data_IF_748892860965
#
_entry.id   IF_748892860965
#
_cell.length_a   1.000
_cell.length_b   1.000
_cell.length_c   1.000
_cell.angle_alpha   90.00
_cell.angle_beta   90.00
_cell.angle_gamma   90.00
#
_symmetry.space_group_name_H-M   'P 1'
#
loop_
_entity.id
_entity.type
_entity.pdbx_description
1 polymer ?
#
# COMPACT_ATOMS: atom_id res chain seq x y z
N UNK A 1 17.58 61.35 22.21
CA UNK A 1 15.99 62.37 21.41
C UNK A 1 15.58 60.87 21.01
N UNK A 2 14.25 60.59 22.30
CA UNK A 2 13.63 59.68 21.73
C UNK A 2 11.80 60.58 21.41
N UNK A 3 11.85 59.55 19.68
CA UNK A 3 10.26 60.11 19.39
C UNK A 3 9.18 58.75 19.84
N UNK A 4 8.59 59.11 20.55
CA UNK A 4 7.78 57.95 20.91
C UNK A 4 6.09 58.33 20.15
N UNK A 5 6.03 57.22 19.81
CA UNK A 5 4.31 57.32 18.65
C UNK A 5 3.04 56.67 19.54
N UNK A 6 2.30 57.63 19.44
CA UNK A 6 0.92 57.01 20.55
C UNK A 6 0.33 56.14 19.45
N UNK A 7 -0.01 55.06 20.37
CA UNK A 7 -1.20 54.17 20.00
C UNK A 7 -2.42 54.90 19.90
N UNK A 8 -3.21 54.84 18.97
CA UNK A 8 -4.74 55.00 18.78
C UNK A 8 -5.16 53.46 18.65
N UNK A 9 -6.06 53.15 19.89
CA UNK A 9 -6.78 51.87 20.07
C UNK A 9 -8.32 52.39 19.44
N UNK A 10 -8.62 51.89 18.36
CA UNK A 10 -10.45 51.95 17.98
C UNK A 10 -11.07 50.68 18.64
N UNK A 11 -12.12 51.18 19.42
CA UNK A 11 -12.39 49.71 19.60
C UNK A 11 -13.87 49.45 18.93
N UNK A 12 -13.62 48.14 17.95
CA UNK A 12 -15.22 47.62 17.11
C UNK A 12 -16.21 47.35 18.05
N UNK A 13 -17.24 48.42 17.67
CA UNK A 13 -18.77 47.74 18.18
C UNK A 13 -19.25 46.81 18.39
N UNK A 14 -19.33 45.69 18.90
CA UNK A 14 -19.99 44.67 19.03
C UNK A 14 -21.36 44.70 17.96
N UNK A 15 -21.45 43.87 16.52
CA UNK A 15 -22.83 43.80 16.31
C UNK A 15 -23.43 42.15 16.72
N UNK A 16 -24.63 42.12 17.62
CA UNK A 16 -24.90 41.06 18.34
C UNK A 16 -25.74 40.74 16.96
N UNK A 17 -25.47 39.62 15.68
CA UNK A 17 -26.30 38.49 15.25
C UNK A 17 -26.87 37.43 15.54
N UNK A 18 -27.64 37.06 15.49
CA UNK A 18 -28.81 35.96 16.33
C UNK A 18 -28.04 34.68 16.30
N UNK A 19 -27.80 33.63 17.38
CA UNK A 19 -27.73 32.47 17.03
C UNK A 19 -28.61 31.32 16.33
N UNK A 20 -28.73 31.63 15.25
CA UNK A 20 -29.20 30.27 14.92
C UNK A 20 -28.28 29.30 14.53
N UNK A 21 -28.83 28.19 15.24
CA UNK A 21 -28.16 26.97 15.21
C UNK A 21 -27.68 26.14 14.19
N UNK A 22 -26.48 26.14 13.43
CA UNK A 22 -26.06 25.42 12.48
C UNK A 22 -25.80 23.71 13.84
N UNK A 23 -26.42 23.41 12.98
CA UNK A 23 -26.34 22.17 13.38
C UNK A 23 -25.11 21.17 13.15
N UNK A 24 -24.28 21.36 13.29
CA UNK A 24 -22.89 20.31 12.89
C UNK A 24 -23.23 18.51 13.17
N UNK A 25 -23.95 18.69 12.09
CA UNK A 25 -24.29 16.65 12.36
C UNK A 25 -22.63 16.33 12.08
N UNK A 26 -22.27 15.89 13.61
CA UNK A 26 -20.96 15.49 14.09
C UNK A 26 -21.05 14.25 13.20
N UNK A 27 -19.94 14.19 11.92
CA UNK A 27 -19.63 12.53 11.07
C UNK A 27 -19.46 12.43 12.24
N UNK A 28 -20.12 10.27 11.94
CA UNK A 28 -19.67 9.52 13.24
C UNK A 28 -18.36 9.46 13.08
N UNK A 29 -16.89 9.38 14.03
CA UNK A 29 -15.96 8.72 13.95
C UNK A 29 -16.07 7.65 13.49
N UNK A 30 -15.62 7.46 12.30
CA UNK A 30 -15.08 6.15 11.70
C UNK A 30 -14.42 5.32 13.32
N UNK A 31 -14.93 4.04 13.55
CA UNK A 31 -14.00 3.56 14.52
C UNK A 31 -13.12 2.59 13.54
N UNK A 32 -12.23 2.97 13.19
CA UNK A 32 -11.11 1.97 12.33
C UNK A 32 -10.78 0.82 12.90
N UNK A 33 -10.86 -0.29 12.32
CA UNK A 33 -10.20 -1.50 13.62
C UNK A 33 -8.99 -1.22 13.01
N UNK A 34 -8.01 -2.32 13.95
CA UNK A 34 -6.65 -2.22 14.18
C UNK A 34 -6.36 -2.81 13.11
N UNK A 35 -5.08 -2.37 12.17
CA UNK A 35 -4.54 -3.58 11.69
C UNK A 35 -3.91 -4.69 12.01
N UNK A 36 -4.23 -5.89 11.23
CA UNK A 36 -3.10 -6.85 12.31
C UNK A 36 -1.90 -7.28 11.45
N UNK A 37 -1.95 -6.93 10.18
CA UNK A 37 -1.41 -7.36 8.77
C UNK A 37 -0.68 -6.02 7.99
N UNK A 38 0.91 -6.10 7.63
CA UNK A 38 1.15 -5.43 7.02
C UNK A 38 2.23 -5.87 5.75
N UNK A 39 2.07 -6.26 4.54
CA UNK A 39 2.75 -7.84 3.73
C UNK A 39 3.26 -6.83 2.83
N UNK A 40 3.97 -5.26 2.54
CA UNK A 40 4.59 -4.47 1.66
C UNK A 40 5.02 -3.52 2.16
N UNK A 41 6.86 -4.28 2.29
CA UNK A 41 7.56 -3.46 3.31
C UNK A 41 8.87 -3.75 3.11
N UNK A 42 9.89 -3.27 2.78
CA UNK A 42 11.79 -3.38 2.57
C UNK A 42 12.63 -3.15 3.68
N UNK A 43 13.52 -4.04 3.83
CA UNK A 43 14.94 -3.83 4.46
C UNK A 43 16.08 -3.01 3.67
N UNK A 44 16.70 -2.97 4.24
CA UNK A 44 18.56 -2.96 3.78
C UNK A 44 18.65 -3.36 2.74
N UNK A 45 17.88 -4.68 2.05
CA UNK A 45 18.17 -5.75 0.89
C UNK A 45 17.53 -4.91 -0.07
N UNK A 46 16.60 -4.07 0.11
CA UNK A 46 16.08 -3.35 -1.11
C UNK A 46 17.37 -2.33 -1.16
N UNK A 47 18.45 -1.84 -0.75
CA UNK A 47 19.23 -0.68 -1.25
C UNK A 47 19.11 0.49 -0.78
N UNK A 48 17.50 0.92 -0.78
CA UNK A 48 17.59 2.07 -0.29
C UNK A 48 16.14 2.25 0.41
N UNK A 49 16.49 0.81 1.43
CA UNK A 49 15.29 0.96 2.74
C UNK A 49 16.40 1.16 3.83
N UNK A 50 16.12 1.03 5.25
CA UNK A 50 17.05 1.70 6.19
C UNK A 50 16.81 1.26 7.65
N UNK A 51 16.39 -0.18 7.64
CA UNK A 51 15.84 -1.10 8.79
C UNK A 51 16.54 -1.90 8.05
N UNK A 52 16.94 -3.31 9.23
CA UNK A 52 17.28 -4.87 9.09
C UNK A 52 15.51 -5.49 9.24
N UNK A 53 15.74 -6.96 8.48
CA UNK A 53 14.64 -7.92 8.56
C UNK A 53 14.44 -7.55 10.33
N UNK A 54 15.22 -7.94 11.19
CA UNK A 54 14.88 -8.42 12.50
C UNK A 54 13.88 -6.69 13.21
N UNK A 55 14.49 -5.54 12.60
CA UNK A 55 14.04 -3.91 13.15
C UNK A 55 12.65 -4.17 12.52
N UNK A 56 12.35 -4.42 11.62
CA UNK A 56 10.81 -4.20 10.82
C UNK A 56 10.01 -5.59 11.64
N UNK A 57 10.30 -6.55 11.62
CA UNK A 57 9.76 -7.80 12.75
C UNK A 57 9.72 -7.21 13.83
N UNK A 58 10.39 -6.88 14.74
CA UNK A 58 10.56 -6.40 15.96
C UNK A 58 9.28 -4.83 16.06
N UNK A 59 9.53 -4.41 15.45
CA UNK A 59 8.32 -2.82 15.31
C UNK A 59 6.97 -3.29 14.78
N UNK A 60 6.91 -4.57 13.75
CA UNK A 60 5.68 -5.08 13.40
C UNK A 60 4.76 -5.71 14.86
N UNK A 61 5.92 -6.48 15.45
CA UNK A 61 5.46 -7.66 16.65
C UNK A 61 4.93 -5.71 17.82
N UNK A 62 6.24 -4.90 18.45
CA UNK A 62 5.17 -4.01 19.42
C UNK A 62 4.03 -3.44 18.91
N UNK A 63 4.12 -3.11 17.31
CA UNK A 63 2.74 -2.62 16.92
C UNK A 63 1.23 -3.48 17.28
N UNK A 64 2.18 -5.13 17.68
CA UNK A 64 0.46 -5.81 17.24
C UNK A 64 0.08 -6.36 16.07
N UNK A 65 0.70 -6.47 15.08
CA UNK A 65 0.63 -7.31 14.02
C UNK A 65 1.06 -8.74 14.26
N UNK A 66 0.28 -9.12 13.61
CA UNK A 66 0.01 -10.85 13.70
C UNK A 66 1.14 -10.95 12.25
N UNK A 67 0.73 -10.13 11.37
CA UNK A 67 1.69 -10.91 9.85
C UNK A 67 2.48 -9.39 9.30
N UNK A 68 3.59 -9.83 9.00
CA UNK A 68 4.61 -8.84 8.06
C UNK A 68 5.09 -9.77 6.94
N UNK A 69 4.70 -8.85 5.76
CA UNK A 69 5.57 -9.07 4.59
C UNK A 69 7.13 -8.49 4.21
N UNK A 70 7.88 -9.30 3.94
CA UNK A 70 9.25 -8.98 3.86
C UNK A 70 9.24 -8.66 2.49
N UNK A 71 9.10 -7.71 1.51
CA UNK A 71 8.77 -8.17 -0.05
C UNK A 71 9.52 -6.76 -0.84
N UNK A 72 10.62 -7.72 -0.93
CA UNK A 72 12.10 -6.79 -0.99
C UNK A 72 11.85 -6.44 -2.84
N UNK A 73 12.60 -5.35 -2.74
CA UNK A 73 12.42 -5.16 -4.96
C UNK A 73 13.35 -6.02 -5.55
N UNK A 74 12.59 -6.39 -6.64
CA UNK A 74 13.11 -7.18 -7.58
C UNK A 74 14.22 -6.39 -8.25
N UNK A 75 14.89 -7.81 -9.06
CA UNK A 75 16.58 -7.15 -9.40
C UNK A 75 16.70 -6.21 -10.73
N UNK A 76 15.66 -5.90 -10.97
CA UNK A 76 15.45 -4.70 -11.99
C UNK A 76 15.83 -3.34 -11.42
N UNK A 77 15.77 -3.22 -9.99
CA UNK A 77 15.80 -2.11 -9.14
C UNK A 77 16.97 -1.88 -8.98
N UNK A 78 17.88 -0.81 -9.54
CA UNK A 78 19.12 -0.36 -8.95
C UNK A 78 19.44 -0.28 -7.35
N UNK A 79 20.39 -1.32 -7.08
CA UNK A 79 20.90 -1.23 -5.69
C UNK A 79 20.39 -2.53 -4.90
N UNK A 80 19.25 -3.08 -5.49
CA UNK A 80 18.42 -3.96 -4.57
C UNK A 80 19.47 -5.40 -4.46
N UNK A 81 18.83 -6.32 -3.81
CA UNK A 81 19.76 -7.63 -3.48
C UNK A 81 19.62 -8.35 -5.17
N UNK A 82 20.46 -9.24 -4.88
CA UNK A 82 20.85 -10.11 -6.08
C UNK A 82 19.48 -11.45 -6.07
N UNK A 83 19.53 -11.89 -7.32
CA UNK A 83 18.92 -13.85 -7.65
C UNK A 83 19.74 -14.12 -6.05
N UNK A 84 20.11 -14.69 -5.72
CA UNK A 84 20.80 -15.23 -4.41
C UNK A 84 20.17 -15.05 -3.25
N UNK A 85 19.64 -13.69 -3.10
CA UNK A 85 19.30 -13.44 -1.89
C UNK A 85 17.74 -14.13 -2.24
N UNK A 86 16.96 -13.88 -2.80
CA UNK A 86 15.45 -14.45 -3.20
C UNK A 86 15.79 -15.99 -3.29
N UNK A 87 16.29 -16.98 -3.38
CA UNK A 87 16.88 -18.04 -3.34
C UNK A 87 16.95 -18.65 -2.03
N UNK A 88 17.87 -18.13 -1.27
CA UNK A 88 18.18 -18.31 -0.13
C UNK A 88 17.02 -17.75 1.10
N UNK A 89 15.61 -16.85 0.61
CA UNK A 89 15.37 -16.35 1.47
C UNK A 89 14.53 -18.11 3.00
N UNK A 90 14.56 -19.16 2.31
CA UNK A 90 14.50 -20.24 2.99
C UNK A 90 14.86 -20.55 3.83
N UNK A 91 16.36 -19.58 4.74
CA UNK A 91 16.78 -19.78 5.85
C UNK A 91 15.96 -18.95 6.74
N UNK A 92 15.21 -18.14 6.61
CA UNK A 92 15.03 -17.18 7.13
C UNK A 92 13.42 -17.92 8.37
N UNK A 93 13.71 -17.52 9.38
CA UNK A 93 12.51 -18.04 10.09
C UNK A 93 11.01 -17.69 9.92
N UNK A 94 9.52 -18.68 9.55
CA UNK A 94 8.50 -17.58 9.03
C UNK A 94 7.83 -17.56 10.37
N UNK A 95 8.80 -17.35 11.87
CA UNK A 95 7.98 -16.93 12.48
C UNK A 95 8.85 -16.12 13.82
N UNK A 96 9.07 -14.76 14.00
CA UNK A 96 9.60 -13.78 14.30
C UNK A 96 9.41 -12.95 15.64
N UNK A 97 9.35 -13.11 17.13
CA UNK A 97 8.72 -12.28 18.04
C UNK A 97 6.95 -12.42 18.30
N UNK A 98 6.71 -13.29 17.58
CA UNK A 98 5.29 -13.77 18.05
C UNK A 98 4.51 -13.48 17.24
N UNK A 99 5.04 -13.23 15.74
CA UNK A 99 4.35 -12.68 14.80
C UNK A 99 4.46 -13.57 13.62
N UNK A 100 4.32 -13.92 12.45
CA UNK A 100 4.40 -14.64 11.19
C UNK A 100 5.21 -13.38 10.34
N UNK A 101 5.94 -14.08 9.23
CA UNK A 101 6.92 -13.51 8.44
C UNK A 101 6.38 -14.29 7.26
N UNK A 102 6.05 -13.39 6.23
CA UNK A 102 5.85 -13.80 4.96
C UNK A 102 7.33 -13.22 4.09
N UNK A 103 8.32 -14.21 3.42
CA UNK A 103 9.10 -13.76 2.64
C UNK A 103 8.97 -13.18 1.68
N UNK A 104 8.99 -12.65 0.55
CA UNK A 104 8.30 -12.51 -0.45
C UNK A 104 9.48 -11.23 -1.49
N UNK A 105 8.96 -10.83 -2.47
CA UNK A 105 9.59 -9.98 -3.83
C UNK A 105 8.59 -9.24 -4.20
N UNK A 106 8.67 -7.69 -3.89
CA UNK A 106 8.07 -6.62 -5.43
C UNK A 106 8.82 -6.46 -6.18
N UNK A 107 8.40 -7.56 -7.36
CA UNK A 107 8.57 -8.15 -8.44
C UNK A 107 8.39 -6.84 -9.86
N UNK A 108 8.91 -6.14 -10.52
CA UNK A 108 8.30 -5.08 -11.34
C UNK A 108 8.00 -5.41 -12.52
N UNK A 109 6.79 -5.09 -13.14
CA UNK A 109 6.33 -5.26 -14.08
C UNK A 109 7.14 -4.66 -15.81
N UNK A 110 7.61 -5.58 -16.47
CA UNK A 110 8.81 -5.02 -17.59
C UNK A 110 7.76 -4.39 -18.83
N UNK A 111 6.49 -5.09 -19.00
CA UNK A 111 6.02 -4.46 -20.48
C UNK A 111 5.03 -4.66 -20.57
N UNK A 112 4.01 -4.58 -21.88
CA UNK A 112 2.91 -4.79 -21.67
C UNK A 112 2.32 -6.52 -21.76
N UNK A 113 3.56 -7.27 -21.99
CA UNK A 113 2.96 -8.62 -22.55
C UNK A 113 3.01 -9.12 -20.72
N UNK A 114 3.01 -8.69 -19.63
CA UNK A 114 3.29 -8.60 -17.72
C UNK A 114 4.29 -9.78 -17.71
N UNK A 115 5.75 -9.46 -18.65
CA UNK A 115 6.69 -9.96 -18.32
C UNK A 115 7.45 -9.47 -17.02
N UNK A 116 7.85 -10.49 -15.64
CA UNK A 116 8.39 -10.01 -14.30
C UNK A 116 10.35 -10.11 -14.67
N UNK A 117 10.77 -9.43 -13.58
CA UNK A 117 12.08 -9.26 -13.84
C UNK A 117 12.81 -10.66 -12.41
N UNK A 118 11.69 -11.27 -12.43
CA UNK A 118 12.45 -12.42 -11.42
C UNK A 118 11.67 -13.42 -12.30
N UNK A 119 12.25 -14.55 -12.34
CA UNK A 119 11.65 -16.03 -12.90
C UNK A 119 10.73 -16.87 -12.37
N UNK A 120 9.84 -17.32 -12.95
CA UNK A 120 8.97 -18.29 -12.04
C UNK A 120 9.87 -19.47 -10.54
N UNK A 121 11.07 -19.58 -10.90
CA UNK A 121 11.67 -20.89 -10.50
C UNK A 121 12.44 -20.18 -8.80
N UNK A 122 11.78 -18.63 -8.78
CA UNK A 122 12.38 -17.48 -7.65
C UNK A 122 11.33 -17.83 -6.71
N UNK A 123 9.81 -16.99 -7.96
CA UNK A 123 7.96 -17.28 -7.71
C UNK A 123 7.90 -18.47 -6.83
N UNK A 124 8.25 -19.45 -7.27
CA UNK A 124 7.84 -20.90 -6.59
C UNK A 124 8.26 -20.78 -5.04
N UNK A 125 9.33 -20.32 -4.58
CA UNK A 125 10.40 -20.01 -3.14
C UNK A 125 9.64 -19.30 -2.24
N UNK A 126 9.00 -18.51 -2.59
CA UNK A 126 8.67 -17.48 -2.09
C UNK A 126 6.97 -17.37 -1.27
N UNK A 127 6.96 -16.92 -0.30
CA UNK A 127 5.45 -17.11 0.54
C UNK A 127 4.63 -16.17 -0.32
N UNK A 128 5.04 -14.96 -0.84
CA UNK A 128 4.45 -13.40 -1.71
C UNK A 128 4.93 -13.26 -2.72
N UNK A 129 4.38 -13.03 -3.63
CA UNK A 129 4.56 -12.29 -4.58
C UNK A 129 3.31 -11.21 -4.91
N UNK A 130 4.34 -9.98 -4.82
CA UNK A 130 3.97 -8.86 -5.56
C UNK A 130 4.17 -7.79 -5.94
N UNK A 131 3.66 -7.24 -7.07
CA UNK A 131 4.18 -6.76 -8.44
C UNK A 131 3.73 -5.25 -8.78
N UNK A 132 4.42 -4.88 -8.92
CA UNK A 132 4.04 -3.07 -9.60
C UNK A 132 5.00 -2.75 -10.86
N UNK A 133 4.28 -1.46 -11.11
CA UNK A 133 5.03 -0.50 -12.26
C UNK A 133 6.10 0.22 -11.72
N UNK A 134 7.09 0.30 -11.82
CA UNK A 134 7.92 0.82 -11.60
C UNK A 134 9.28 2.42 -12.82
N UNK A 135 8.90 2.96 -12.73
CA UNK A 135 9.20 3.48 -14.04
C UNK A 135 10.87 3.71 -14.70
N UNK A 136 11.14 3.09 -13.22
CA UNK A 136 13.25 2.69 -13.88
C UNK A 136 13.15 1.95 -14.39
N UNK A 137 12.19 0.90 -14.47
CA UNK A 137 12.66 -0.78 -14.35
C UNK A 137 11.03 -0.49 -16.11
N UNK A 138 10.22 0.03 -16.01
CA UNK A 138 9.46 0.10 -17.54
C UNK A 138 8.76 1.27 -17.20
N UNK A 139 9.17 2.45 -18.24
CA UNK A 139 8.25 3.51 -18.20
C UNK A 139 7.28 4.05 -18.91
N UNK A 140 6.22 2.68 -19.29
CA UNK A 140 4.83 2.95 -19.85
C UNK A 140 4.48 2.58 -20.97
N UNK A 141 3.79 2.44 -21.22
CA UNK A 141 3.34 2.75 -22.73
C UNK A 141 2.07 3.39 -23.03
N UNK A 142 1.10 3.00 -23.72
CA UNK A 142 -0.34 3.79 -23.89
C UNK A 142 -1.06 2.92 -22.51
N UNK A 143 -2.18 3.87 -21.87
CA UNK A 143 -3.28 3.17 -20.86
C UNK A 143 -3.49 1.71 -21.45
N UNK A 144 -3.75 1.38 -22.72
CA UNK A 144 -4.16 0.15 -23.08
C UNK A 144 -3.23 -1.08 -22.86
N UNK A 145 -2.01 -0.56 -23.06
CA UNK A 145 -0.61 -1.06 -23.07
C UNK A 145 -0.43 -2.11 -21.65
N UNK A 146 -0.45 -0.55 -20.89
CA UNK A 146 -0.23 -0.38 -18.83
C UNK A 146 -1.31 -0.84 -18.36
N UNK A 147 -1.94 -1.02 -18.78
CA UNK A 147 -3.30 -1.85 -18.36
C UNK A 147 -3.16 -3.57 -18.34
N UNK A 148 -3.17 -3.56 -20.22
CA UNK A 148 -3.18 -4.60 -20.19
C UNK A 148 -1.75 -5.79 -19.53
N UNK A 149 -0.46 -4.87 -19.59
CA UNK A 149 0.73 -5.45 -18.67
C UNK A 149 0.19 -6.04 -16.87
N UNK A 150 -0.38 -4.96 -16.65
CA UNK A 150 -1.23 -5.19 -15.48
C UNK A 150 -2.07 -6.50 -15.26
N UNK A 151 -3.14 -6.36 -15.99
CA UNK A 151 -4.20 -7.45 -15.87
C UNK A 151 -3.31 -8.79 -16.64
N UNK A 152 -2.82 -9.32 -17.41
CA UNK A 152 -1.80 -10.52 -17.88
C UNK A 152 -0.55 -10.41 -16.24
N UNK A 153 -0.36 -9.73 -15.59
CA UNK A 153 0.77 -9.77 -14.06
C UNK A 153 -0.48 -10.63 -12.89
N UNK A 154 -1.90 -9.83 -13.06
CA UNK A 154 -2.86 -10.26 -12.00
C UNK A 154 -3.81 -11.48 -12.00
N UNK A 155 -3.48 -12.05 -13.38
CA UNK A 155 -3.50 -13.41 -14.04
C UNK A 155 -2.59 -14.72 -13.54
N UNK A 156 -1.19 -13.77 -13.18
CA UNK A 156 -0.48 -15.07 -12.95
C UNK A 156 -0.57 -15.74 -11.52
N UNK A 157 -0.76 -16.48 -11.26
CA UNK A 157 -1.26 -17.21 -9.46
C UNK A 157 0.42 -16.91 -8.88
N UNK A 158 1.13 -16.57 -8.76
CA UNK A 158 2.28 -16.45 -7.94
C UNK A 158 2.24 -15.00 -7.46
N UNK A 159 1.35 -14.10 -8.12
CA UNK A 159 1.04 -12.91 -7.50
C UNK A 159 0.13 -12.61 -7.18
N UNK A 160 0.16 -12.26 -5.90
CA UNK A 160 -0.74 -11.83 -4.65
C UNK A 160 -1.36 -10.40 -4.70
N UNK A 161 -0.90 -9.81 -5.26
CA UNK A 161 -1.01 -8.58 -4.32
C UNK A 161 -0.50 -7.31 -6.24
N UNK A 162 -1.11 -6.63 -6.81
CA UNK A 162 -0.66 -5.28 -7.39
C UNK A 162 -0.43 -4.36 -6.66
N UNK A 163 0.99 -3.76 -6.09
CA UNK A 163 1.54 -2.80 -5.68
C UNK A 163 1.15 -1.66 -5.99
N UNK A 164 0.65 -0.26 -5.32
CA UNK A 164 0.21 1.00 -5.44
C UNK A 164 0.15 1.53 -7.05
N UNK A 165 -1.22 0.53 -7.49
CA UNK A 165 -1.32 0.92 -9.18
C UNK A 165 -2.29 2.35 -9.27
N UNK A 166 -2.44 2.65 -8.03
CA UNK A 166 -3.36 4.17 -8.09
C UNK A 166 -1.93 5.16 -7.51
N UNK A 167 -0.81 5.15 -8.12
CA UNK A 167 0.25 6.08 -7.31
C UNK A 167 0.49 7.07 -8.64
N UNK A 168 0.23 6.50 -9.93
CA UNK A 168 0.16 7.51 -11.38
C UNK A 168 1.36 7.39 -11.93
N UNK A 169 1.96 6.17 -11.81
CA UNK A 169 3.32 6.24 -12.48
C UNK A 169 3.06 5.76 -13.79
N UNK A 170 1.66 5.17 -14.26
CA UNK A 170 1.44 4.57 -15.55
C UNK A 170 -0.74 4.84 -15.74
N UNK A 171 -0.54 5.31 -16.86
CA UNK A 171 -2.41 5.53 -16.68
C UNK A 171 -2.75 4.28 -16.77
N UNK A 172 -3.71 3.87 -16.31
CA UNK A 172 -4.49 2.37 -16.31
C UNK A 172 -5.89 2.56 -16.24
N UNK A 173 -6.59 1.55 -16.37
CA UNK A 173 -7.83 1.20 -16.32
C UNK A 173 -8.16 0.39 -14.88
N UNK A 174 -8.68 1.05 -14.53
CA UNK A 174 -8.85 1.12 -13.16
C UNK A 174 -10.02 0.01 -12.97
N UNK A 175 -11.27 0.15 -13.60
CA UNK A 175 -11.94 -0.81 -13.77
C UNK A 175 -12.00 -2.04 -14.53
N UNK A 176 -11.24 -2.08 -15.53
CA UNK A 176 -10.39 -3.72 -16.15
C UNK A 176 -9.49 -4.13 -14.82
N UNK A 177 -8.93 -3.77 -14.26
CA UNK A 177 -7.93 -4.24 -13.17
C UNK A 177 -8.67 -4.56 -11.99
N UNK A 178 -9.86 -3.95 -11.33
CA UNK A 178 -10.66 -4.27 -10.32
C UNK A 178 -11.28 -6.01 -10.66
N UNK A 179 -11.90 -5.58 -12.26
CA UNK A 179 -12.31 -6.68 -12.88
C UNK A 179 -11.78 -8.24 -12.70
N UNK A 180 -10.50 -8.25 -13.22
CA UNK A 180 -9.46 -9.05 -13.47
C UNK A 180 -8.85 -9.31 -12.28
N UNK A 181 -8.46 -8.72 -11.37
CA UNK A 181 -8.62 -9.07 -9.47
C UNK A 181 -9.94 -9.81 -8.73
N UNK A 182 -10.68 -9.31 -9.15
CA UNK A 182 -11.68 -9.99 -8.40
C UNK A 182 -11.90 -11.47 -9.30
N UNK A 183 -11.45 -12.02 -10.63
CA UNK A 183 -11.48 -13.08 -11.21
C UNK A 183 -10.50 -14.26 -10.68
N UNK A 184 -9.26 -13.22 -10.82
CA UNK A 184 -7.82 -13.95 -10.03
C UNK A 184 -7.56 -14.45 -8.43
N UNK A 185 -8.71 -13.36 -7.87
CA UNK A 185 -8.48 -13.25 -6.13
C UNK A 185 -7.30 -12.84 -5.85
N UNK A 186 -6.67 -11.80 -6.64
CA UNK A 186 -5.82 -11.09 -6.76
C UNK A 186 -6.10 -9.62 -6.06
N UNK A 187 -5.73 -9.17 -4.97
CA UNK A 187 -5.56 -8.20 -4.07
C UNK A 187 -4.61 -7.24 -4.84
N UNK A 188 -5.69 -5.73 -4.90
CA UNK A 188 -4.72 -4.53 -5.66
C UNK A 188 -4.47 -3.26 -3.99
N UNK A 189 -3.30 -2.84 -4.47
CA UNK A 189 -2.98 -2.86 -3.32
C UNK A 189 -3.64 -0.73 -3.31
N UNK A 190 -3.76 -0.12 -1.68
CA UNK A 190 -3.74 1.01 -1.77
C UNK A 190 -3.19 1.49 -0.99
N UNK A 191 -2.24 2.55 -1.08
CA UNK A 191 -0.82 2.74 -1.09
C UNK A 191 -0.41 4.07 0.04
N UNK A 192 -0.15 4.00 1.40
CA UNK A 192 0.00 5.08 2.04
C UNK A 192 1.12 5.64 1.94
N UNK A 193 2.78 5.14 1.40
CA UNK A 193 3.76 5.67 0.39
C UNK A 193 3.56 6.92 -1.08
N UNK A 194 2.46 6.45 -1.40
CA UNK A 194 2.72 7.07 -2.71
C UNK A 194 1.29 8.57 -2.54
N UNK A 195 0.69 8.42 -1.09
CA UNK A 195 0.09 9.46 -0.58
C UNK A 195 0.86 10.71 0.22
N UNK A 196 2.70 10.53 0.36
CA UNK A 196 3.23 11.44 1.60
C UNK A 196 3.66 12.45 0.25
N UNK A 197 3.10 13.77 0.89
CA UNK A 197 3.73 14.74 0.09
C UNK A 197 4.70 14.75 -0.92
N UNK A 198 6.28 14.37 -0.36
CA UNK A 198 7.66 14.51 -0.95
C UNK A 198 7.82 13.39 -1.80
N UNK A 199 6.56 12.58 -2.60
CA UNK A 199 6.37 11.97 -3.77
C UNK A 199 5.97 12.71 -4.89
N UNK A 200 5.65 13.87 -4.61
CA UNK A 200 4.55 14.67 -5.87
C UNK A 200 3.50 14.11 -6.56
N UNK A 201 3.12 13.02 -6.48
CA UNK A 201 1.84 12.56 -7.25
C UNK A 201 0.67 12.64 -7.25
N UNK A 202 0.38 13.96 -7.35
CA UNK A 202 -0.88 15.04 -7.65
C UNK A 202 -2.07 13.65 -7.71
N UNK A 203 -1.97 13.30 -8.58
CA UNK A 203 -3.11 12.08 -9.25
C UNK A 203 -3.32 11.09 -8.10
N UNK A 204 -2.04 10.49 -7.35
CA UNK A 204 -2.22 9.44 -6.43
C UNK A 204 -3.50 9.58 -5.39
N UNK A 205 -4.02 10.55 -4.84
CA UNK A 205 -5.30 10.85 -4.05
C UNK A 205 -6.65 10.43 -5.12
N UNK A 206 -6.53 10.78 -6.00
CA UNK A 206 -8.08 10.64 -6.91
C UNK A 206 -7.98 8.72 -7.80
N UNK A 207 -7.04 8.78 -7.97
CA UNK A 207 -6.45 6.98 -8.47
C UNK A 207 -7.36 6.14 -7.75
N UNK A 208 -6.75 6.37 -6.17
CA UNK A 208 -7.02 5.57 -5.08
C UNK A 208 -8.29 5.72 -4.77
N UNK A 209 -8.82 7.01 -4.66
CA UNK A 209 -10.64 7.00 -4.28
C UNK A 209 -10.98 5.55 -5.63
N UNK A 210 -10.76 6.45 -6.62
CA UNK A 210 -11.42 5.68 -7.89
C UNK A 210 -11.37 4.52 -7.93
N UNK A 211 -10.07 3.31 -7.45
CA UNK A 211 -9.90 2.23 -7.29
C UNK A 211 -10.70 1.72 -5.73
N UNK A 212 -10.77 2.28 -4.45
CA UNK A 212 -11.60 1.86 -3.36
C UNK A 212 -13.03 1.88 -4.00
N UNK A 213 -13.81 3.05 -4.75
CA UNK A 213 -15.26 2.81 -5.24
C UNK A 213 -15.42 1.98 -5.83
N UNK A 214 -14.71 1.35 -6.96
CA UNK A 214 -15.03 0.31 -7.68
C UNK A 214 -14.61 -1.13 -7.15
N UNK A 215 -13.72 -1.16 -6.26
CA UNK A 215 -13.72 -2.20 -5.17
C UNK A 215 -15.07 -2.83 -4.49
N UNK A 216 -15.45 -1.33 -3.96
CA UNK A 216 -16.88 -1.19 -3.05
C UNK A 216 -17.78 -1.65 -3.89
N UNK A 217 -17.81 -1.03 -5.49
CA UNK A 217 -18.73 -1.15 -5.94
C UNK A 217 -18.99 -2.77 -6.61
N UNK A 218 -18.27 -3.56 -6.80
CA UNK A 218 -17.81 -4.90 -7.59
C UNK A 218 -17.71 -6.32 -6.18
N UNK A 219 -17.65 -5.30 -4.99
CA UNK A 219 -17.55 -6.30 -3.71
C UNK A 219 -15.97 -7.07 -3.79
N UNK A 220 -15.22 -6.14 -4.37
CA UNK A 220 -13.61 -6.75 -4.54
C UNK A 220 -13.47 -6.43 -3.08
N UNK A 221 -11.82 -7.08 -2.40
CA UNK A 221 -11.01 -6.81 -1.19
C UNK A 221 -9.91 -6.11 -1.66
N UNK A 222 -9.41 -5.22 -0.66
CA UNK A 222 -8.61 -4.46 -0.98
C UNK A 222 -7.36 -4.22 -0.12
N UNK A 223 -6.35 -3.84 -0.28
CA UNK A 223 -5.18 -4.44 1.12
C UNK A 223 -4.26 -3.00 1.23
N UNK A 224 -3.98 -3.00 2.06
CA UNK A 224 -3.32 -1.28 2.80
C UNK A 224 -1.90 -1.73 2.50
N UNK A 225 -1.11 -0.59 1.84
CA UNK A 225 0.29 -1.43 1.87
C UNK A 225 0.86 0.30 2.55
N UNK A 226 2.03 -0.17 3.62
CA UNK A 226 2.86 1.24 4.55
C UNK A 226 3.77 1.18 3.23
N UNK A 227 4.26 0.38 2.72
CA UNK A 227 5.52 0.72 1.63
C UNK A 227 7.07 1.00 2.74
N UNK A 228 6.35 0.73 4.12
CA UNK A 228 7.52 1.07 4.87
C UNK A 228 9.23 0.62 4.57
N UNK A 229 9.87 1.75 4.60
CA UNK A 229 11.66 1.30 3.73
C UNK A 229 12.23 1.55 5.12
N UNK A 230 11.61 2.39 6.29
CA UNK A 230 12.41 2.07 7.88
C UNK A 230 10.90 1.29 8.77
N UNK A 231 11.42 0.93 9.95
CA UNK A 231 11.05 0.31 10.85
C UNK A 231 9.52 0.90 11.57
N UNK A 232 9.68 2.34 11.57
CA UNK A 232 8.94 3.32 11.91
C UNK A 232 7.80 3.78 11.06
N UNK A 233 7.59 3.46 9.65
CA UNK A 233 6.79 3.18 8.57
C UNK A 233 5.88 1.73 8.88
N UNK A 234 5.99 1.17 9.57
CA UNK A 234 5.08 -0.16 9.54
C UNK A 234 3.58 0.07 9.62
N UNK A 235 2.88 -0.23 9.36
CA UNK A 235 1.20 -0.20 9.50
C UNK A 235 1.30 0.91 9.53
N UNK A 236 1.99 2.16 8.38
CA UNK A 236 1.46 3.70 9.07
C UNK A 236 0.10 3.42 8.05
N UNK A 237 -0.92 3.75 7.75
CA UNK A 237 -1.86 3.88 7.20
C UNK A 237 -2.76 5.28 6.83
N UNK A 238 -1.89 6.31 7.72
CA UNK A 238 -2.95 7.58 8.85
C UNK A 238 -3.28 8.55 7.20
N UNK A 239 -2.62 8.64 5.69
CA UNK A 239 -2.98 9.26 4.63
C UNK A 239 -4.20 8.56 4.14
N UNK A 240 -4.48 6.99 4.20
CA UNK A 240 -5.44 6.26 3.80
C UNK A 240 -6.78 6.46 4.52
N UNK A 241 -6.58 6.79 5.45
CA UNK A 241 -7.92 7.08 6.31
C UNK A 241 -8.80 8.51 6.01
N UNK A 242 -8.55 9.14 5.57
CA UNK A 242 -9.51 10.22 4.38
C UNK A 242 -10.44 9.60 3.68
N UNK A 243 -9.56 8.66 2.63
CA UNK A 243 -9.90 7.97 1.42
C UNK A 243 -10.96 6.90 1.77
N UNK A 244 -10.65 6.44 2.79
CA UNK A 244 -11.75 5.08 3.58
C UNK A 244 -13.41 6.06 4.05
N UNK A 245 -12.94 7.04 4.83
CA UNK A 245 -13.83 8.01 4.96
C UNK A 245 -14.77 8.68 3.40
N UNK A 246 -14.02 8.74 3.11
CA UNK A 246 -14.77 9.73 1.99
C UNK A 246 -15.78 8.37 0.96
N UNK A 247 -14.78 7.25 0.95
CA UNK A 247 -15.94 6.39 0.00
C UNK A 247 -16.58 5.27 1.16
N UNK A 248 -16.68 5.39 2.35
CA UNK A 248 -17.57 5.13 3.11
C UNK A 248 -17.08 3.31 3.14
N UNK A 249 -15.80 2.95 2.97
CA UNK A 249 -15.43 1.72 2.45
C UNK A 249 -15.56 0.52 3.32
N UNK A 250 -15.65 -0.31 3.36
CA UNK A 250 -16.97 -1.31 4.07
C UNK A 250 -15.17 -1.60 4.81
N UNK A 251 -15.19 -2.27 5.99
CA UNK A 251 -14.18 -3.15 6.32
C UNK A 251 -14.05 -4.26 6.65
N UNK A 252 -14.83 -4.77 6.06
CA UNK A 252 -14.91 -6.16 5.93
C UNK A 252 -14.37 -6.41 4.50
N UNK A 253 -14.28 -5.49 3.65
CA UNK A 253 -13.40 -5.68 2.21
C UNK A 253 -11.79 -4.82 2.44
N UNK A 254 -11.47 -4.74 4.00
CA UNK A 254 -10.11 -4.48 4.25
C UNK A 254 -9.11 -5.73 4.58
N UNK A 255 -8.22 -6.08 3.90
CA UNK A 255 -7.81 -7.69 4.53
C UNK A 255 -6.81 -7.10 5.47
N UNK A 256 -6.35 -6.00 5.26
CA UNK A 256 -5.61 -5.88 6.70
C UNK A 256 -5.94 -6.11 8.38
N UNK A 257 -7.18 -6.61 8.24
CA UNK A 257 -8.04 -6.50 9.65
C UNK A 257 -8.72 -7.88 9.64
N UNK A 258 -7.46 -8.81 8.92
CA UNK A 258 -8.49 -10.19 9.35
C UNK A 258 -7.04 -11.08 8.69
N UNK A 259 -6.04 -11.78 9.47
CA UNK A 259 -5.21 -12.33 8.75
C UNK A 259 -5.94 -13.49 8.22
N UNK A 260 -6.84 -14.19 8.77
CA UNK A 260 -7.42 -15.25 8.05
C UNK A 260 -8.14 -15.01 6.64
N UNK A 261 -8.71 -14.08 6.85
CA UNK A 261 -9.74 -13.55 5.28
C UNK A 261 -8.50 -13.25 4.54
N UNK A 262 -7.55 -12.69 4.82
CA UNK A 262 -6.30 -12.69 3.62
C UNK A 262 -5.47 -13.64 3.42
N UNK A 263 -5.28 -14.80 4.49
CA UNK A 263 -4.93 -16.28 3.37
C UNK A 263 -5.78 -16.71 2.71
N UNK A 264 -7.39 -16.83 3.34
CA UNK A 264 -8.06 -17.61 2.69
C UNK A 264 -8.07 -17.19 1.08
N UNK A 265 -8.29 -15.78 1.27
CA UNK A 265 -8.03 -14.96 -0.18
C UNK A 265 -7.21 -15.12 -1.11
N UNK A 266 -6.11 -14.89 -1.11
CA UNK A 266 -5.18 -15.42 -1.38
C UNK A 266 -4.61 -16.57 -2.18
N UNK A 267 -5.02 -17.78 -1.53
CA UNK A 267 -4.68 -18.99 -1.18
C UNK A 267 -2.91 -18.95 -0.76
N UNK A 268 -2.11 -17.86 -0.20
CA UNK A 268 -0.90 -18.18 0.35
C UNK A 268 -1.38 -19.25 1.64
N UNK A 269 -0.60 -20.26 1.90
CA UNK A 269 -0.19 -21.30 3.07
C UNK A 269 -0.75 -20.28 4.14
N UNK A 270 -1.83 -20.38 4.98
CA UNK A 270 -1.97 -20.14 6.56
C UNK A 270 -0.92 -21.43 7.29
N UNK A 271 -0.73 -22.42 7.10
CA UNK A 271 0.65 -23.01 7.81
C UNK A 271 2.21 -22.65 7.70
N UNK A 272 2.66 -23.09 8.48
CA UNK A 272 4.37 -22.46 8.26
C UNK A 272 4.62 -24.14 7.75
#
# INVERSE_FOLDING_TARGET
MGQRWPLLIAAPTAVCLGAEGLNLIKKPKLKLMKPLLDVHTHTVASGHAYSSLQEMARAAADKGLQVLGITEHGPSIPGTCGLLYFRNMFVVPRQMYGIRLLMGCEVNILDAQGHLDLDDEYLDRLDIGIAGIHIICWQGGTREENTQGVVNVIRNPKIHIISHPGDGTADLDFEALVLAAKESHTLLEVNNHSLAPQRHKTVARDNNLEILRLCKHYGVPTILGSDAHVSFQIADYERLFPLLAETEFPDELIMNYSPERFFDYTGISATL
#
